data_IF_387581358018
#
_entry.id   IF_387581358018
#
_cell.length_a   1.000
_cell.length_b   1.000
_cell.length_c   1.000
_cell.angle_alpha   90.00
_cell.angle_beta   90.00
_cell.angle_gamma   90.00
#
_symmetry.space_group_name_H-M   'P 1'
#
loop_
_entity.id
_entity.type
_entity.pdbx_description
1 polymer ?
#
# COMPACT_ATOMS: atom_id res chain seq x y z
N UNK A 1 13.00 -1.61 2.22
CA UNK A 1 11.79 -1.02 2.17
C UNK A 1 11.37 -0.24 1.74
N UNK A 2 12.06 0.96 2.92
CA UNK A 2 10.96 2.39 2.96
C UNK A 2 11.52 2.74 0.97
N UNK A 3 12.81 2.98 1.21
CA UNK A 3 12.79 3.56 -0.22
C UNK A 3 12.31 2.98 -1.48
N UNK A 4 11.98 1.30 -1.41
CA UNK A 4 10.85 0.77 -2.04
C UNK A 4 9.59 1.42 -2.24
N UNK A 5 9.14 1.72 -1.29
CA UNK A 5 8.12 2.59 -0.81
C UNK A 5 7.55 4.10 -1.75
N UNK A 6 9.11 4.61 -1.48
CA UNK A 6 9.11 6.06 -1.58
C UNK A 6 9.11 5.51 -3.05
N UNK A 7 10.24 5.03 -3.97
CA UNK A 7 10.23 4.71 -5.38
C UNK A 7 8.96 4.56 -5.77
N UNK A 8 8.14 3.55 -5.39
CA UNK A 8 6.71 3.48 -5.71
C UNK A 8 5.68 4.33 -5.51
N UNK A 9 5.84 5.25 -4.77
CA UNK A 9 4.84 6.22 -4.44
C UNK A 9 5.41 7.35 -5.91
N UNK A 10 6.68 7.37 -5.82
CA UNK A 10 7.03 8.49 -7.25
C UNK A 10 6.90 8.00 -8.16
N UNK A 11 6.24 6.56 -8.94
CA UNK A 11 6.29 5.56 -9.73
C UNK A 11 4.36 5.99 -10.15
N UNK A 12 3.56 5.67 -8.45
CA UNK A 12 2.30 6.23 -8.84
C UNK A 12 1.52 7.71 -8.91
N UNK A 13 2.17 8.35 -8.54
CA UNK A 13 2.13 9.74 -8.50
C UNK A 13 2.46 10.21 -10.09
N UNK A 14 3.37 9.77 -11.11
CA UNK A 14 4.04 9.96 -11.90
C UNK A 14 2.80 9.65 -12.95
N UNK A 15 2.64 7.96 -13.13
CA UNK A 15 2.22 6.95 -14.02
C UNK A 15 0.68 7.16 -13.47
N UNK A 16 0.48 6.90 -12.85
CA UNK A 16 -1.08 6.52 -12.07
C UNK A 16 -2.21 7.58 -12.25
N UNK A 17 -1.44 8.83 -11.91
CA UNK A 17 -2.47 9.73 -12.34
C UNK A 17 -2.58 10.16 -13.93
N UNK A 18 -1.84 9.88 -15.04
CA UNK A 18 -2.17 9.78 -16.04
C UNK A 18 -3.27 8.37 -16.90
N UNK A 19 -3.16 7.01 -15.85
CA UNK A 19 -3.80 6.25 -15.69
C UNK A 19 -5.35 6.76 -15.39
N UNK A 20 -5.31 7.62 -14.35
CA UNK A 20 -6.80 7.73 -13.93
C UNK A 20 -7.26 8.81 -14.98
N UNK A 21 -6.52 10.19 -15.72
CA UNK A 21 -6.79 10.99 -16.01
C UNK A 21 -7.48 10.19 -17.95
N UNK A 22 -6.90 9.58 -18.36
CA UNK A 22 -7.27 8.55 -19.52
C UNK A 22 -8.21 8.29 -19.31
N UNK A 23 -9.24 7.32 -18.15
CA UNK A 23 -9.85 6.38 -17.43
C UNK A 23 -10.93 7.62 -17.54
N UNK A 24 -10.82 8.60 -16.91
CA UNK A 24 -11.79 9.88 -16.60
C UNK A 24 -11.36 11.30 -17.32
N UNK A 25 -11.68 11.36 -18.14
CA UNK A 25 -10.81 12.51 -19.02
C UNK A 25 -11.65 14.32 -18.21
N UNK A 26 -10.66 15.09 -17.55
CA UNK A 26 -11.20 16.26 -16.86
C UNK A 26 -12.30 17.18 -17.72
N UNK A 27 -11.75 17.32 -18.86
CA UNK A 27 -12.61 17.95 -19.94
C UNK A 27 -12.83 16.84 -21.37
N UNK A 28 -13.84 17.40 -22.38
CA UNK A 28 -13.95 16.89 -23.79
C UNK A 28 -13.14 17.45 -24.70
N UNK A 29 -12.58 18.64 -23.74
CA UNK A 29 -11.58 19.53 -24.95
C UNK A 29 -10.32 18.83 -25.23
N UNK A 30 -9.71 18.85 -26.39
CA UNK A 30 -8.89 17.88 -26.53
C UNK A 30 -7.12 18.44 -26.44
N UNK A 31 -7.10 19.48 -25.83
CA UNK A 31 -5.76 19.84 -25.47
C UNK A 31 -4.97 19.59 -24.54
N UNK A 32 -5.70 19.12 -23.02
CA UNK A 32 -4.64 18.24 -22.52
C UNK A 32 -5.40 16.83 -22.32
N UNK A 33 -5.46 16.04 -22.55
CA UNK A 33 -5.99 14.55 -22.46
C UNK A 33 -5.75 13.76 -21.61
N UNK A 34 -4.43 14.35 -20.31
CA UNK A 34 -3.82 13.95 -19.07
C UNK A 34 -4.04 14.28 -18.38
N UNK A 35 -4.70 15.68 -18.78
CA UNK A 35 -5.17 16.43 -16.97
C UNK A 35 -6.81 16.23 -16.24
N UNK A 36 -6.07 16.13 -14.97
CA UNK A 36 -6.89 15.27 -13.99
C UNK A 36 -7.53 16.20 -13.24
N UNK A 37 -9.08 15.85 -13.38
CA UNK A 37 -10.32 16.75 -12.83
C UNK A 37 -11.04 15.73 -11.70
N UNK A 38 -11.97 16.16 -10.90
CA UNK A 38 -13.34 15.50 -11.07
C UNK A 38 -12.96 14.71 -9.57
N UNK A 39 -13.16 13.30 -9.49
CA UNK A 39 -13.21 12.21 -8.44
C UNK A 39 -11.89 11.99 -8.58
N UNK A 40 -11.35 11.81 -9.66
CA UNK A 40 -9.91 11.39 -9.60
C UNK A 40 -8.61 12.70 -8.70
N UNK A 41 -8.90 14.01 -9.30
CA UNK A 41 -8.31 14.99 -8.94
C UNK A 41 -8.40 14.66 -7.21
N UNK A 42 -9.63 14.75 -6.11
CA UNK A 42 -10.19 14.75 -5.55
C UNK A 42 -9.39 13.47 -4.12
N UNK A 43 -9.46 11.90 -5.13
CA UNK A 43 -8.96 10.96 -4.58
C UNK A 43 -7.24 10.94 -4.56
N UNK A 44 -6.90 11.91 -5.80
CA UNK A 44 -5.59 12.68 -5.19
C UNK A 44 -4.76 13.43 -4.33
N UNK A 45 -5.75 14.25 -4.14
CA UNK A 45 -5.26 15.00 -2.61
C UNK A 45 -5.82 14.02 -1.47
N UNK A 46 -6.68 13.55 -1.29
CA UNK A 46 -7.04 12.45 -0.11
C UNK A 46 -5.80 11.67 -0.29
N UNK A 47 -5.55 10.66 -0.96
CA UNK A 47 -4.30 10.04 -0.83
C UNK A 47 -2.87 10.81 -0.48
N UNK A 48 -2.17 12.28 -0.88
CA UNK A 48 -1.58 12.51 -0.74
C UNK A 48 -1.38 13.57 0.57
N UNK A 49 -2.25 13.77 1.34
CA UNK A 49 -3.06 14.32 2.68
C UNK A 49 -2.60 13.43 3.78
N UNK A 50 -3.04 12.22 3.17
CA UNK A 50 -3.39 10.71 4.09
C UNK A 50 -1.67 10.63 4.18
N UNK A 51 -1.39 10.12 3.39
CA UNK A 51 0.11 9.81 3.50
C UNK A 51 1.38 11.17 4.09
N UNK A 52 0.77 12.36 3.98
CA UNK A 52 1.38 13.58 4.45
C UNK A 52 1.43 12.85 5.89
N UNK A 53 0.38 12.43 6.67
CA UNK A 53 0.18 12.82 7.92
C UNK A 53 0.98 10.95 8.14
N UNK A 54 0.88 9.96 7.63
CA UNK A 54 0.92 8.60 8.10
C UNK A 54 1.92 7.65 7.96
N UNK A 55 2.81 8.73 6.49
CA UNK A 55 4.33 7.91 6.28
C UNK A 55 5.66 7.86 7.42
N UNK A 56 6.29 6.68 7.46
CA UNK A 56 7.12 6.87 8.35
C UNK A 56 7.91 7.69 8.77
N UNK A 57 8.70 7.87 7.31
CA UNK A 57 10.02 9.22 7.20
C UNK A 57 8.81 10.46 7.49
N UNK A 58 9.53 10.93 8.31
CA UNK A 58 9.15 12.27 8.35
C UNK A 58 9.94 13.62 7.16
N UNK A 59 10.93 13.04 6.62
CA UNK A 59 11.31 14.05 5.72
C UNK A 59 10.15 13.82 4.08
N UNK A 60 9.93 12.40 3.91
CA UNK A 60 8.72 12.10 2.94
C UNK A 60 7.70 12.21 3.32
N UNK A 61 6.90 12.64 4.70
CA UNK A 61 5.99 13.61 5.02
C UNK A 61 5.69 14.84 4.68
N UNK A 62 6.70 16.05 4.84
CA UNK A 62 6.98 17.20 4.52
C UNK A 62 6.95 17.23 2.90
N UNK A 63 7.99 16.34 1.99
CA UNK A 63 7.90 16.56 0.75
C UNK A 63 6.53 16.09 0.31
N UNK A 64 5.79 15.24 0.74
CA UNK A 64 4.21 14.81 0.37
C UNK A 64 3.16 16.14 0.49
N UNK A 65 3.78 16.40 1.60
CA UNK A 65 2.68 17.64 1.98
C UNK A 65 2.98 19.39 1.29
N UNK A 66 4.17 19.04 0.43
CA UNK A 66 4.36 19.99 -0.35
C UNK A 66 3.62 19.98 -1.99
N UNK A 67 3.84 18.44 -1.91
CA UNK A 67 3.20 18.19 -3.73
C UNK A 67 1.80 18.13 -3.37
N UNK A 68 1.11 18.13 -1.99
CA UNK A 68 -0.47 17.72 -1.94
C UNK A 68 -0.78 19.26 -1.90
N UNK A 69 -0.06 20.51 -1.95
CA UNK A 69 -0.87 22.07 -2.28
C UNK A 69 -0.95 22.08 -3.64
N UNK A 70 -0.24 21.43 -4.76
CA UNK A 70 -0.86 21.59 -6.09
C UNK A 70 -1.76 20.70 -6.63
N UNK A 71 -2.00 19.72 -6.40
CA UNK A 71 -3.62 19.57 -6.71
C UNK A 71 -4.49 20.24 -5.75
N UNK A 72 -4.65 20.60 -4.65
CA UNK A 72 -5.57 21.11 -3.92
C UNK A 72 -5.63 22.98 -4.30
N UNK A 73 -4.60 23.45 -4.83
CA UNK A 73 -4.82 24.69 -5.54
C UNK A 73 -5.25 24.37 -6.72
N UNK A 74 -4.89 23.41 -7.57
CA UNK A 74 -5.92 23.29 -8.87
C UNK A 74 -7.29 22.92 -8.39
N UNK A 75 -7.73 22.13 -7.71
CA UNK A 75 -9.05 21.87 -7.20
C UNK A 75 -10.00 22.99 -6.47
N UNK A 76 -9.01 23.83 -6.19
CA UNK A 76 -9.88 25.27 -5.74
C UNK A 76 -9.85 26.82 -7.04
N UNK A 77 -9.00 26.45 -7.69
CA UNK A 77 -9.13 27.37 -8.73
C UNK A 77 -9.87 26.58 -10.22
N UNK A 78 -8.98 25.77 -11.09
CA UNK A 78 -10.23 25.59 -12.18
C UNK A 78 -10.42 24.40 -11.82
N UNK A 79 -10.51 23.58 -11.14
CA UNK A 79 -10.90 22.32 -10.87
C UNK A 79 -10.40 21.18 -11.75
N UNK A 80 -8.71 21.49 -12.36
CA UNK A 80 -8.68 20.41 -13.54
C UNK A 80 -6.97 20.73 -13.57
N UNK A 81 -6.14 19.78 -12.93
CA UNK A 81 -4.72 19.85 -12.63
C UNK A 81 -4.21 19.86 -14.58
N UNK A 82 -3.51 20.38 -15.02
CA UNK A 82 -2.66 20.05 -16.09
C UNK A 82 -1.33 18.99 -15.81
N UNK A 83 -1.32 18.23 -16.70
CA UNK A 83 -0.77 17.35 -16.86
C UNK A 83 0.82 17.68 -17.38
N UNK A 84 1.00 18.21 -17.73
CA UNK A 84 2.62 19.27 -17.93
C UNK A 84 2.72 20.06 -16.23
N UNK A 85 1.79 21.13 -15.81
CA UNK A 85 1.81 21.55 -14.59
C UNK A 85 2.38 20.07 -13.62
N UNK A 86 1.58 19.10 -13.72
CA UNK A 86 2.15 18.49 -12.87
C UNK A 86 3.38 17.63 -12.75
N UNK A 87 3.97 17.21 -13.48
CA UNK A 87 5.00 16.24 -14.09
C UNK A 87 6.23 17.81 -13.55
N UNK A 88 6.06 19.32 -14.00
CA UNK A 88 6.92 19.64 -13.50
C UNK A 88 7.05 19.71 -12.38
N UNK A 89 6.20 19.48 -11.04
CA UNK A 89 5.90 19.61 -9.78
C UNK A 89 6.44 18.59 -9.33
N UNK A 90 6.38 17.24 -9.46
CA UNK A 90 6.97 16.01 -9.80
C UNK A 90 8.84 16.26 -9.75
N UNK A 91 9.02 16.94 -10.82
CA UNK A 91 10.55 16.72 -11.32
C UNK A 91 11.56 17.56 -10.56
N UNK A 92 10.65 18.65 -9.44
CA UNK A 92 11.01 19.90 -8.86
C UNK A 92 11.34 19.00 -7.76
N UNK A 93 11.00 18.58 -6.90
CA UNK A 93 11.64 17.32 -6.12
C UNK A 93 12.09 16.18 -5.21
N UNK A 94 12.06 16.00 -4.71
CA UNK A 94 12.13 14.14 -4.17
C UNK A 94 11.17 13.80 -3.26
N UNK A 95 11.16 12.78 -3.15
CA UNK A 95 10.28 12.16 -2.05
C UNK A 95 11.17 11.03 -0.89
N UNK A 96 11.71 12.28 0.55
CA UNK A 96 12.86 11.85 0.58
C UNK A 96 13.77 11.02 -0.11
N UNK A 97 14.60 10.02 -0.14
CA UNK A 97 15.79 9.56 -0.79
C UNK A 97 15.29 9.47 -2.25
N UNK A 98 13.69 9.19 -2.85
CA UNK A 98 13.56 8.65 -3.83
C UNK A 98 13.57 9.92 -4.62
N UNK A 99 14.95 10.05 -5.60
CA UNK A 99 14.32 10.75 -7.03
C UNK A 99 13.16 10.80 -7.93
N UNK A 100 13.01 12.34 -8.85
CA UNK A 100 12.08 12.03 -9.67
C UNK A 100 11.90 11.42 -10.83
N UNK A 101 13.19 11.05 -10.99
CA UNK A 101 13.67 9.87 -12.10
C UNK A 101 13.10 8.54 -11.83
N UNK A 102 12.77 7.81 -10.79
CA UNK A 102 12.68 6.73 -10.08
C UNK A 102 10.72 6.53 -10.64
N UNK A 103 9.89 8.00 -10.61
CA UNK A 103 8.79 7.65 -11.19
C UNK A 103 8.64 7.73 -13.13
N UNK A 104 9.78 8.16 -13.03
CA UNK A 104 9.64 7.63 -15.22
C UNK A 104 10.26 5.88 -15.53
N UNK A 105 11.53 5.55 -14.74
CA UNK A 105 12.04 4.34 -14.80
C UNK A 105 12.47 4.15 -12.85
N UNK A 106 11.90 3.01 -12.67
CA UNK A 106 11.84 2.81 -11.34
C UNK A 106 13.01 1.74 -10.86
N UNK A 107 13.13 0.81 -12.12
CA UNK A 107 14.04 -0.24 -12.32
C UNK A 107 15.40 -0.22 -11.67
N UNK A 108 16.25 0.93 -11.80
CA UNK A 108 17.52 1.12 -11.00
C UNK A 108 17.62 1.68 -9.23
N UNK A 109 16.12 2.02 -8.61
CA UNK A 109 16.07 2.82 -7.70
C UNK A 109 15.58 1.59 -6.67
N UNK A 110 14.95 0.54 -7.31
CA UNK A 110 14.87 -0.89 -6.02
C UNK A 110 15.75 -1.17 -5.20
N UNK A 111 15.75 -1.27 -3.87
CA UNK A 111 16.32 -2.09 -2.73
C UNK A 111 16.33 -3.18 -2.72
N UNK A 112 15.09 -3.66 -2.35
CA UNK A 112 14.27 -5.15 -1.77
C UNK A 112 13.24 -5.83 -2.85
N UNK A 113 12.88 -4.50 -4.06
CA UNK A 113 12.21 -4.92 -4.59
C UNK A 113 12.56 -5.20 -6.56
N UNK A 114 11.50 -6.26 -7.27
CA UNK A 114 12.28 -5.83 -8.01
C UNK A 114 10.90 -5.42 -9.71
N UNK A 115 9.59 -5.16 -8.83
CA UNK A 115 8.62 -4.61 -9.96
C UNK A 115 8.35 -3.57 -8.89
N UNK A 116 7.20 -2.48 -9.77
CA UNK A 116 6.48 -1.39 -9.66
C UNK A 116 5.33 -2.71 -8.40
N UNK A 117 5.23 -3.54 -8.62
CA UNK A 117 3.66 -4.31 -7.33
C UNK A 117 4.20 -4.89 -6.32
N UNK A 118 5.59 -4.92 -6.06
CA UNK A 118 5.72 -5.03 -4.72
C UNK A 118 6.11 -4.09 -3.70
N UNK A 119 6.88 -2.96 -4.59
CA UNK A 119 7.18 -1.62 -3.95
C UNK A 119 6.25 -0.70 -3.44
N UNK A 120 4.98 -1.67 -4.49
CA UNK A 120 2.90 -0.60 -3.95
C UNK A 120 2.80 -1.58 -2.43
N UNK A 121 2.93 -2.98 -2.72
CA UNK A 121 2.79 -4.27 -1.50
C UNK A 121 3.27 -3.62 -0.47
N UNK A 122 4.50 -2.80 -0.36
CA UNK A 122 5.71 -2.43 0.60
C UNK A 122 5.03 -0.96 1.40
N UNK A 123 4.37 0.01 0.16
CA UNK A 123 3.74 1.69 0.69
C UNK A 123 2.39 0.85 1.43
N UNK A 124 1.91 0.47 0.45
CA UNK A 124 0.32 -0.36 1.48
C UNK A 124 0.43 -0.71 3.05
N UNK A 125 1.41 -1.88 3.32
CA UNK A 125 1.34 -2.41 4.83
C UNK A 125 1.81 -1.60 5.19
N UNK A 126 3.13 -0.90 4.97
CA UNK A 126 3.94 0.82 5.69
C UNK A 126 2.51 1.63 6.65
N UNK A 127 1.71 1.96 5.79
CA UNK A 127 0.88 2.63 6.10
C UNK A 127 0.02 2.13 7.19
N UNK A 128 -0.51 1.03 7.13
CA UNK A 128 -1.21 0.39 7.54
C UNK A 128 -0.89 0.09 8.76
N UNK A 129 0.37 -0.25 9.20
CA UNK A 129 1.32 -0.46 10.10
C UNK A 129 1.66 1.09 10.75
N UNK A 130 1.87 1.95 10.22
CA UNK A 130 2.19 2.97 10.80
C UNK A 130 0.90 3.76 11.51
N UNK A 131 -0.31 3.34 11.16
CA UNK A 131 -1.78 4.01 11.44
C UNK A 131 -1.92 3.01 12.90
N UNK A 132 -1.31 1.66 12.59
CA UNK A 132 -1.83 0.78 13.29
C UNK A 132 -0.65 1.20 15.19
N UNK A 133 0.58 1.72 14.85
CA UNK A 133 1.21 1.62 15.91
C UNK A 133 1.22 3.33 15.98
N UNK A 134 0.77 3.95 15.47
CA UNK A 134 0.31 5.66 16.34
C UNK A 134 -0.78 5.50 17.21
N UNK A 135 -1.97 4.22 16.73
CA UNK A 135 -3.22 4.29 17.75
C UNK A 135 -2.34 3.38 19.20
N UNK A 136 -1.38 2.78 18.92
CA UNK A 136 -0.70 2.27 20.54
C UNK A 136 0.14 3.68 21.59
N UNK A 137 0.93 4.65 20.18
CA UNK A 137 1.45 5.82 20.95
C UNK A 137 1.13 6.44 21.42
N UNK A 138 -0.36 6.53 21.75
CA UNK A 138 -1.37 7.74 22.38
C UNK A 138 -0.99 7.72 23.84
N UNK A 139 -0.37 6.79 24.17
CA UNK A 139 -0.14 6.76 25.70
C UNK A 139 0.99 7.26 25.71
N UNK A 140 2.25 8.01 24.79
CA UNK A 140 2.97 8.66 25.04
C UNK A 140 3.57 9.36 24.04
N UNK A 141 3.62 10.83 24.13
CA UNK A 141 4.86 11.40 23.27
C UNK A 141 5.14 11.88 21.80
N UNK A 142 4.67 11.81 20.91
CA UNK A 142 4.34 12.30 19.79
C UNK A 142 3.21 12.88 18.90
N UNK A 143 2.73 13.93 18.71
CA UNK A 143 1.91 14.55 18.17
C UNK A 143 1.67 14.21 16.99
N UNK A 144 2.27 13.73 16.13
CA UNK A 144 1.90 13.37 14.74
C UNK A 144 1.61 11.84 14.71
N UNK A 145 2.11 10.78 15.67
CA UNK A 145 1.89 9.71 16.02
C UNK A 145 0.04 9.97 16.41
N UNK A 146 -0.33 10.45 17.28
CA UNK A 146 -1.88 10.54 17.46
C UNK A 146 -3.05 10.59 16.31
N UNK A 147 -2.18 11.59 15.36
CA UNK A 147 -3.23 12.01 14.19
C UNK A 147 -3.05 10.84 13.27
N UNK A 148 -2.00 10.15 13.14
CA UNK A 148 -2.24 8.88 12.00
C UNK A 148 -2.89 7.89 12.79
N UNK A 149 -3.25 7.97 13.67
CA UNK A 149 -4.33 6.91 14.44
C UNK A 149 -5.56 6.75 14.00
N UNK A 150 -5.92 8.56 13.55
CA UNK A 150 -7.61 8.99 12.91
C UNK A 150 -7.91 8.10 11.90
N UNK A 151 -6.75 8.07 11.08
CA UNK A 151 -7.30 7.56 9.38
C UNK A 151 -7.84 5.44 9.40
N UNK A 152 -8.74 5.87 8.73
CA UNK A 152 -9.17 4.41 7.98
C UNK A 152 -7.91 4.44 6.63
N UNK A 153 -7.14 3.37 6.71
CA UNK A 153 -6.19 3.24 5.77
C UNK A 153 -7.11 2.39 4.47
N UNK A 154 -7.68 1.60 4.68
CA UNK A 154 -8.22 0.62 4.07
C UNK A 154 -9.10 1.15 2.90
N UNK A 155 -10.22 2.07 3.22
CA UNK A 155 -10.69 3.18 1.84
C UNK A 155 -9.49 3.77 1.30
N UNK A 156 -8.83 4.36 1.93
CA UNK A 156 -7.55 5.40 1.16
C UNK A 156 -6.77 4.15 0.25
N UNK A 157 -6.46 3.01 0.68
CA UNK A 157 -5.61 1.86 -0.47
C UNK A 157 -6.28 1.47 -1.35
N UNK A 158 -8.28 1.34 -0.91
CA UNK A 158 -9.24 0.52 -2.10
C UNK A 158 -9.16 2.10 -3.25
N UNK A 159 -9.70 3.27 -2.60
CA UNK A 159 -9.31 4.27 -4.01
C UNK A 159 -8.27 4.97 -4.44
N UNK A 160 -7.20 4.73 -3.65
CA UNK A 160 -5.94 4.63 -4.55
C UNK A 160 -6.03 3.68 -5.89
N UNK A 161 -6.21 1.85 -5.41
CA UNK A 161 -6.28 1.34 -6.53
C UNK A 161 -7.34 1.30 -7.13
N UNK A 162 -8.63 1.98 -7.31
CA UNK A 162 -9.65 2.41 -7.95
C UNK A 162 -9.42 3.12 -9.51
N UNK A 163 -8.48 4.17 -8.95
CA UNK A 163 -8.35 5.41 -9.79
C UNK A 163 -6.84 5.71 -10.10
N UNK A 164 -5.58 5.24 -9.47
CA UNK A 164 -4.56 5.40 -9.58
C UNK A 164 -3.50 4.18 -10.72
N UNK A 165 -3.92 2.83 -9.95
CA UNK A 165 -3.26 1.61 -10.09
C UNK A 165 -3.94 0.97 -12.24
N UNK A 166 -2.53 0.72 -12.52
CA UNK A 166 -2.64 0.32 -13.73
C UNK A 166 -3.00 -0.87 -14.75
N UNK A 167 -2.98 -1.97 -13.57
CA UNK A 167 -3.09 -3.40 -13.74
C UNK A 167 -4.78 -3.34 -13.30
N UNK A 168 -5.54 -3.59 -14.52
CA UNK A 168 -7.37 -3.33 -14.67
C UNK A 168 -7.62 -4.65 -13.62
N UNK A 169 -6.81 -5.97 -14.24
CA UNK A 169 -7.55 -7.43 -13.62
C UNK A 169 -6.73 -7.29 -12.16
N UNK A 170 -6.00 -6.71 -12.07
CA UNK A 170 -5.71 -6.85 -10.45
C UNK A 170 -6.16 -6.11 -9.80
N UNK A 171 -6.48 -4.53 -10.19
CA UNK A 171 -7.47 -3.93 -9.39
C UNK A 171 -8.92 -4.33 -9.05
N UNK A 172 -10.05 -4.87 -10.27
CA UNK A 172 -10.97 -6.07 -10.08
C UNK A 172 -10.98 -6.85 -8.83
N UNK A 173 -9.75 -7.70 -8.86
CA UNK A 173 -9.68 -8.40 -7.91
C UNK A 173 -9.21 -8.03 -6.49
N UNK A 174 -8.58 -6.92 -6.50
CA UNK A 174 -8.87 -6.41 -5.16
C UNK A 174 -9.71 -5.64 -4.98
N UNK A 175 -10.66 -4.84 -6.02
CA UNK A 175 -11.64 -4.39 -5.63
C UNK A 175 -13.00 -4.95 -4.98
N UNK A 176 -12.88 -6.24 -5.71
CA UNK A 176 -14.11 -6.85 -5.37
C UNK A 176 -13.51 -7.61 -3.92
N UNK A 177 -12.26 -8.24 -3.84
CA UNK A 177 -12.13 -8.55 -2.36
C UNK A 177 -12.36 -7.46 -1.25
N UNK A 178 -12.47 -6.34 -1.44
CA UNK A 178 -12.67 -5.73 -0.82
C UNK A 178 -14.28 -5.04 -0.43
N UNK A 179 -14.77 -5.16 -1.60
CA UNK A 179 -16.21 -4.28 -2.08
C UNK A 179 -16.93 -5.07 -1.70
N UNK A 180 -16.68 -6.62 -1.41
CA UNK A 180 -17.61 -7.90 -1.23
C UNK A 180 -17.73 -8.14 0.46
N UNK A 181 -16.98 -7.62 1.09
CA UNK A 181 -16.57 -8.14 2.39
C UNK A 181 -15.59 -8.96 2.70
N UNK A 182 -15.04 -9.17 1.47
CA UNK A 182 -13.74 -10.54 1.34
C UNK A 182 -13.39 -10.66 2.59
N UNK A 183 -13.06 -12.08 3.55
CA UNK A 183 -11.84 -12.15 4.68
C UNK A 183 -12.59 -11.16 6.01
N UNK A 184 -13.82 -10.96 6.42
CA UNK A 184 -14.40 -10.26 7.50
C UNK A 184 -14.20 -8.76 7.34
N UNK A 185 -13.68 -8.10 6.43
CA UNK A 185 -13.60 -6.70 5.66
C UNK A 185 -14.71 -5.77 6.39
N UNK A 186 -15.62 -6.25 6.26
CA UNK A 186 -16.97 -5.34 6.87
C UNK A 186 -17.35 -5.55 8.51
N UNK A 187 -16.48 -5.90 8.97
CA UNK A 187 -16.44 -6.50 10.47
C UNK A 187 -15.92 -5.61 10.84
N UNK A 188 -14.51 -4.68 10.58
CA UNK A 188 -13.74 -4.20 10.81
C UNK A 188 -14.03 -2.41 11.18
N UNK A 189 -13.93 -2.00 12.08
CA UNK A 189 -14.25 -0.69 12.43
C UNK A 189 -13.84 0.40 11.97
N UNK A 190 -13.91 1.64 11.34
CA UNK A 190 -13.08 2.59 10.80
C UNK A 190 -11.96 3.18 11.73
N UNK A 191 -11.93 2.84 12.96
CA UNK A 191 -10.95 3.17 13.96
C UNK A 191 -10.20 1.21 14.33
N UNK A 192 -10.26 0.39 13.77
CA UNK A 192 -9.18 -1.11 14.23
C UNK A 192 -8.28 -1.11 13.00
N UNK A 193 -6.90 0.06 13.44
CA UNK A 193 -6.28 0.04 11.94
C UNK A 193 -5.55 -1.44 12.47
N UNK A 194 -4.82 -1.70 13.55
CA UNK A 194 -4.73 -3.53 13.93
C UNK A 194 -5.49 -4.33 12.68
N UNK A 195 -6.80 -4.35 12.60
CA UNK A 195 -7.63 -5.24 11.94
C UNK A 195 -7.31 -5.10 10.63
N UNK A 196 -6.69 -3.81 9.94
CA UNK A 196 -6.57 -3.11 8.88
C UNK A 196 -5.73 -3.44 8.12
N UNK A 197 -4.51 -3.99 9.41
CA UNK A 197 -2.99 -4.18 8.97
C UNK A 197 -2.84 -5.71 8.82
N UNK A 198 -3.80 -6.50 9.62
CA UNK A 198 -4.00 -7.99 9.46
C UNK A 198 -4.87 -8.09 8.32
N UNK A 199 -5.89 -7.37 7.67
CA UNK A 199 -6.61 -7.68 6.76
C UNK A 199 -5.86 -7.56 5.33
N UNK A 200 -5.04 -6.52 5.24
CA UNK A 200 -4.73 -6.54 4.29
C UNK A 200 -3.00 -7.27 4.27
N UNK A 201 -2.45 -7.76 5.17
CA UNK A 201 -2.02 -8.80 5.10
C UNK A 201 -2.58 -10.43 4.43
N UNK A 202 -3.60 -10.68 4.85
CA UNK A 202 -4.56 -11.62 4.81
C UNK A 202 -4.60 -11.66 3.30
N UNK A 203 -4.95 -10.46 2.62
CA UNK A 203 -5.24 -10.40 1.50
C UNK A 203 -4.23 -10.67 0.51
N UNK A 204 -2.66 -10.35 0.57
CA UNK A 204 -2.08 -10.26 0.24
C UNK A 204 -1.25 -11.65 0.09
N UNK A 205 -1.46 -12.38 1.24
CA UNK A 205 -0.85 -13.78 0.91
C UNK A 205 -2.46 -14.45 0.49
N UNK A 206 -3.03 -14.22 0.12
CA UNK A 206 -4.52 -15.34 -0.56
C UNK A 206 -4.33 -14.91 -1.89
N UNK A 207 -4.06 -13.31 -2.34
CA UNK A 207 -3.33 -12.85 -3.88
C UNK A 207 -2.32 -13.62 -4.06
N UNK A 208 -1.43 -13.68 -3.46
CA UNK A 208 -0.02 -14.90 -3.93
C UNK A 208 -0.16 -16.17 -4.00
N UNK A 209 -0.96 -16.60 -3.45
CA UNK A 209 -1.50 -18.16 -3.71
C UNK A 209 -2.50 -18.28 -4.89
N UNK A 210 -3.11 -17.02 -5.23
CA UNK A 210 -3.92 -17.25 -6.41
C UNK A 210 -3.37 -16.76 -7.57
N UNK A 211 -2.55 -16.02 -7.44
CA UNK A 211 -1.56 -15.79 -8.71
C UNK A 211 -0.32 -16.68 -8.94
N UNK A 212 0.17 -17.85 -8.03
CA UNK A 212 0.85 -18.56 -8.16
C UNK A 212 0.35 -19.71 -9.02
N UNK A 213 -1.06 -19.92 -9.11
CA UNK A 213 -1.80 -21.18 -9.10
C UNK A 213 -2.43 -20.64 -11.04
N UNK A 214 -2.84 -18.96 -11.09
CA UNK A 214 -2.81 -18.76 -12.40
C UNK A 214 -2.00 -18.75 -13.90
N UNK A 215 -0.28 -19.00 -12.91
CA UNK A 215 0.95 -18.65 -13.45
C UNK A 215 1.12 -20.13 -13.63
N UNK A 216 0.60 -21.46 -13.48
CA UNK A 216 0.97 -22.68 -13.63
C UNK A 216 2.44 -22.86 -12.64
N UNK A 217 2.52 -21.83 -11.48
CA UNK A 217 3.75 -22.38 -11.16
C UNK A 217 2.96 -23.01 -9.87
N UNK A 218 2.61 -23.42 -9.63
CA UNK A 218 1.98 -24.74 -8.80
C UNK A 218 0.73 -26.10 -9.46
N UNK A 219 1.14 -27.06 -9.23
CA UNK A 219 0.43 -27.81 -10.32
C UNK A 219 0.99 -28.35 -11.55
N UNK A 220 0.77 -27.39 -12.26
CA UNK A 220 1.85 -27.56 -13.96
C UNK A 220 3.30 -28.06 -13.99
N UNK A 221 3.77 -27.28 -13.12
CA UNK A 221 5.51 -27.66 -13.10
C UNK A 221 5.70 -28.62 -11.64
N UNK A 222 4.84 -29.09 -10.46
CA UNK A 222 5.29 -30.08 -9.61
C UNK A 222 5.85 -28.91 -8.36
N UNK A 223 5.80 -27.86 -8.34
CA UNK A 223 6.03 -26.97 -7.28
C UNK A 223 5.07 -26.84 -6.60
N UNK A 224 5.35 -26.59 -5.07
CA UNK A 224 4.70 -26.45 -3.98
C UNK A 224 4.03 -25.05 -4.13
N UNK A 225 2.76 -25.02 -4.31
CA UNK A 225 2.23 -23.22 -3.34
C UNK A 225 3.17 -22.74 -2.43
N UNK A 226 3.26 -21.31 -2.89
CA UNK A 226 3.96 -20.66 -2.09
C UNK A 226 2.79 -20.55 -0.13
N UNK A 227 4.18 -21.23 0.65
CA UNK A 227 3.65 -20.99 2.09
C UNK A 227 3.18 -19.16 2.52
N UNK A 228 2.77 -19.12 3.04
CA UNK A 228 1.61 -18.35 3.66
C UNK A 228 3.24 -17.31 4.08
N UNK A 229 3.20 -15.89 4.15
CA UNK A 229 4.37 -15.22 4.86
C UNK A 229 3.73 -14.09 5.86
N UNK A 230 4.83 -13.71 6.99
CA UNK A 230 5.71 -14.78 7.05
C UNK A 230 5.71 -16.57 7.66
N UNK A 231 6.35 -17.66 6.89
CA UNK A 231 6.21 -18.51 7.10
C UNK A 231 6.40 -19.03 8.35
N UNK A 232 6.51 -20.56 9.35
CA UNK A 232 6.69 -20.62 10.81
C UNK A 232 8.48 -20.35 10.80
N UNK A 233 9.11 -20.64 10.02
CA UNK A 233 10.56 -20.42 10.02
C UNK A 233 10.91 -18.54 10.23
N UNK A 234 10.36 -18.10 9.49
CA UNK A 234 10.09 -16.61 10.01
C UNK A 234 9.48 -16.13 10.85
N UNK A 235 8.54 -16.70 11.68
CA UNK A 235 7.44 -16.61 12.74
C UNK A 235 7.05 -17.59 13.32
N UNK A 236 7.35 -17.88 14.42
CA UNK A 236 7.09 -19.39 15.04
C UNK A 236 5.78 -19.19 15.33
N UNK A 237 5.72 -18.01 16.18
CA UNK A 237 4.75 -17.78 17.27
C UNK A 237 3.30 -17.28 16.09
N UNK A 238 3.37 -16.89 15.07
CA UNK A 238 2.34 -16.32 14.10
C UNK A 238 1.60 -18.11 13.47
N UNK A 239 2.07 -18.87 13.84
CA UNK A 239 1.95 -20.22 13.47
C UNK A 239 1.74 -21.33 14.35
N UNK A 240 0.88 -20.96 15.52
CA UNK A 240 0.96 -21.80 16.93
C UNK A 240 0.77 -23.48 16.36
N UNK A 241 1.74 -24.01 17.00
CA UNK A 241 1.30 -25.82 17.00
C UNK A 241 0.00 -26.19 17.55
N UNK A 242 -1.19 -27.02 16.90
CA UNK A 242 -2.15 -27.22 17.86
C UNK A 242 -1.50 -28.70 18.66
N UNK A 243 -2.18 -28.20 20.08
CA UNK A 243 -0.88 -29.59 20.76
C UNK A 243 -2.57 -30.27 20.96
N UNK A 244 -2.08 -31.52 20.10
CA UNK A 244 -2.90 -32.78 19.94
C UNK A 244 -3.49 -32.97 18.53
N UNK A 245 -3.37 -32.50 17.60
CA UNK A 245 -4.19 -33.34 16.59
C UNK A 245 -2.90 -33.41 15.38
N UNK A 246 -2.60 -34.73 15.45
CA UNK A 246 -1.60 -35.16 14.72
C UNK A 246 -2.86 -36.60 14.61
N UNK A 247 -3.33 -36.18 13.16
CA UNK A 247 -4.28 -36.88 12.08
C UNK A 247 -5.34 -36.69 11.57
N UNK A 248 -5.64 -36.23 10.86
CA UNK A 248 -6.61 -35.78 9.90
C UNK A 248 -6.59 -34.83 8.76
N UNK A 249 -6.30 -34.99 7.79
CA UNK A 249 -7.01 -34.34 6.09
C UNK A 249 -7.51 -33.09 6.27
N UNK A 250 -7.08 -31.88 6.87
CA UNK A 250 -7.34 -30.42 6.94
C UNK A 250 -7.29 -29.89 5.60
N UNK A 251 -8.67 -29.42 4.86
CA UNK A 251 -8.54 -28.58 3.47
C UNK A 251 -7.06 -27.45 3.92
N UNK A 252 -6.48 -27.50 2.73
CA UNK A 252 -5.76 -26.30 2.63
C UNK A 252 -5.96 -24.81 2.52
N UNK A 253 -6.46 -24.15 4.22
CA UNK A 253 -6.80 -23.19 3.99
C UNK A 253 -6.96 -22.64 5.25
N UNK A 254 -6.50 -23.06 6.22
CA UNK A 254 -6.93 -22.94 7.49
C UNK A 254 -5.60 -23.24 8.60
N UNK A 255 -4.33 -22.87 8.35
CA UNK A 255 -3.73 -22.88 8.92
C UNK A 255 -3.74 -21.69 10.06
N UNK A 256 -4.87 -21.86 11.68
CA UNK A 256 -4.70 -20.69 12.06
C UNK A 256 -3.57 -20.07 13.17
N UNK A 257 -3.52 -18.67 12.66
CA UNK A 257 -2.49 -18.05 12.68
C UNK A 257 -2.97 -16.81 14.10
N UNK A 258 -1.51 -16.81 14.87
CA UNK A 258 -1.76 -15.68 16.00
C UNK A 258 -1.92 -14.32 15.70
N UNK A 259 -3.25 -13.65 15.98
CA UNK A 259 -3.71 -12.19 14.98
C UNK A 259 -2.23 -11.24 15.58
N UNK A 260 -1.89 -11.09 17.06
CA UNK A 260 -0.95 -10.51 17.56
C UNK A 260 0.42 -10.81 17.17
N UNK A 261 0.85 -12.07 17.08
CA UNK A 261 2.08 -12.62 16.94
C UNK A 261 1.90 -12.03 15.22
N UNK A 262 1.14 -11.86 14.25
CA UNK A 262 1.35 -11.81 12.93
C UNK A 262 1.36 -9.82 12.80
N UNK A 263 0.80 -9.06 13.82
CA UNK A 263 0.83 -7.66 13.82
C UNK A 263 2.28 -7.18 14.47
N UNK A 264 2.40 -8.01 14.94
CA UNK A 264 3.85 -7.56 16.17
C UNK A 264 5.24 -7.75 14.69
N UNK A 265 5.28 -8.96 14.14
CA UNK A 265 5.81 -9.15 13.04
C UNK A 265 5.74 -8.29 12.11
N UNK A 266 3.95 -7.53 11.74
CA UNK A 266 4.25 -6.56 10.55
C UNK A 266 5.08 -5.28 11.35
N UNK A 267 5.05 -5.29 11.99
CA UNK A 267 5.39 -4.01 13.23
C UNK A 267 7.07 -3.90 12.70
N UNK A 268 7.69 -5.22 13.03
CA UNK A 268 8.91 -5.18 12.63
C UNK A 268 9.53 -5.09 11.47
N UNK A 269 9.03 -5.84 10.31
CA UNK A 269 9.02 -5.80 9.09
C UNK A 269 9.13 -4.64 8.45
N UNK A 270 8.07 -3.40 8.64
CA UNK A 270 7.74 -2.04 8.14
C UNK A 270 7.90 -1.01 8.71
N UNK A 271 8.54 -1.07 10.10
CA UNK A 271 9.04 0.44 10.40
C UNK A 271 10.35 0.24 10.65
N UNK A 272 10.61 1.79 9.98
CA UNK A 272 12.06 1.52 9.80
C UNK A 272 13.11 1.63 10.99
N UNK A 273 12.94 2.02 11.78
CA UNK A 273 13.56 1.15 13.12
C UNK A 273 13.77 -0.41 13.48
N UNK A 274 12.97 -0.99 12.81
CA UNK A 274 13.16 -2.53 13.21
C UNK A 274 14.57 -2.84 11.82
N UNK A 275 14.89 -2.54 11.34
CA UNK A 275 16.06 -2.65 10.01
C UNK A 275 17.39 -2.49 10.73
N UNK A 276 17.31 -1.72 12.19
CA UNK A 276 18.77 -1.43 12.10
C UNK A 276 19.12 -2.81 13.44
N UNK A 277 18.54 -4.00 13.19
CA UNK A 277 19.00 -4.98 14.38
C UNK A 277 18.76 -6.28 13.85
N UNK A 278 18.57 -6.71 12.69
CA UNK A 278 18.78 -7.82 12.05
C UNK A 278 18.08 -8.00 10.50
N UNK A 279 19.14 -8.48 9.50
CA UNK A 279 18.55 -8.62 8.08
C UNK A 279 17.54 -10.26 8.40
N UNK A 280 16.25 -9.71 7.38
CA UNK A 280 15.32 -10.68 7.16
C UNK A 280 15.49 -10.27 5.82
N UNK A 281 16.21 -11.15 5.07
CA UNK A 281 16.26 -11.19 3.99
C UNK A 281 15.34 -11.87 3.11
#
# INVERSE_FOLDING_TARGET
>A
RLVDAEVALAYALRQGTAVAAARHPASPQEDDPLALGGAPLRELIAWLEFLAVVFPSARARRDISKLAAIPRAAQLGSGVLPRAAWLIALDRQRIDVALPQAGENPGPYWRLCATYTCGLWTLFHMVTVAAAQGAQSIVGSDASTSEAAKYDALPKIRNFVANFFGCEDCARHFLDMYDSCGLGRCDLSPTDARGAALWLWQVHNNVTQRVSRERGLAGERGLALPAPWPNRTLCGQCWPRRLGVDGGTGAPGSARFDPGAVVDYLKLAYTPAGNAGGALG
#
